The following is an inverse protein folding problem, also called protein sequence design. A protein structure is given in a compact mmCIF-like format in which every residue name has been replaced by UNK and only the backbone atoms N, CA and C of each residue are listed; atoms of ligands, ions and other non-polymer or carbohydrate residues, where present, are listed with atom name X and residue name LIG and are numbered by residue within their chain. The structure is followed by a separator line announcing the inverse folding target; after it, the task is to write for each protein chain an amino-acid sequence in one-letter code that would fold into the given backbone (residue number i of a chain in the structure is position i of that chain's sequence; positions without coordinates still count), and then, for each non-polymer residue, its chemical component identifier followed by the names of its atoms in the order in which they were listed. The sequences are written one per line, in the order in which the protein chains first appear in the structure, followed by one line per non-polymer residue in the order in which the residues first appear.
data_IF_212757559202
#
_entry.id   IF_212757559202
#
_cell.length_a   1.000
_cell.length_b   1.000
_cell.length_c   1.000
_cell.angle_alpha   90.00
_cell.angle_beta   90.00
_cell.angle_gamma   90.00
#
_symmetry.space_group_name_H-M   'P 1'
#
loop_
_entity.id
_entity.type
_entity.pdbx_description
1 polymer ?
#
# COMPACT_ATOMS: atom_id res chain seq x y z
N UNK A 1 6.60 22.41 -16.35
CA UNK A 1 6.02 21.38 -15.36
C UNK A 1 4.85 20.78 -15.81
N UNK A 2 5.52 19.43 -15.62
CA UNK A 2 3.81 18.28 -15.79
C UNK A 2 2.99 18.46 -14.26
N UNK A 3 1.97 18.26 -13.84
CA UNK A 3 1.13 17.71 -13.17
C UNK A 3 0.44 16.63 -13.44
N UNK A 4 -0.14 15.70 -12.30
CA UNK A 4 -0.77 14.99 -11.76
C UNK A 4 -1.92 14.85 -11.48
N UNK A 5 -3.05 14.84 -12.03
CA UNK A 5 -4.14 15.26 -11.58
C UNK A 5 -4.80 13.67 -11.09
N UNK A 6 -5.19 13.29 -9.87
CA UNK A 6 -6.09 12.04 -9.50
C UNK A 6 -7.83 12.33 -9.26
N UNK A 7 -8.74 11.77 -10.15
CA UNK A 7 -9.82 12.11 -9.62
C UNK A 7 -10.33 11.04 -8.23
N UNK A 8 -10.33 11.36 -7.18
CA UNK A 8 -10.85 11.10 -5.87
C UNK A 8 -11.91 9.87 -6.11
N UNK A 9 -12.90 10.47 -6.55
CA UNK A 9 -14.05 9.32 -6.58
C UNK A 9 -13.83 8.06 -7.92
N UNK A 10 -13.15 8.66 -8.76
CA UNK A 10 -12.73 7.52 -9.42
C UNK A 10 -12.18 6.42 -8.43
N UNK A 11 -11.10 7.40 -8.54
CA UNK A 11 -9.96 6.33 -7.54
C UNK A 11 -10.34 5.24 -6.12
N UNK A 12 -11.66 6.13 -5.61
CA UNK A 12 -12.47 4.97 -4.65
C UNK A 12 -13.32 4.11 -5.54
N UNK A 13 -13.78 4.06 -6.85
CA UNK A 13 -14.20 3.53 -6.95
C UNK A 13 -13.34 1.98 -7.68
N UNK A 14 -12.70 1.79 -8.36
CA UNK A 14 -11.91 1.37 -8.27
C UNK A 14 -11.12 0.33 -7.30
N UNK A 15 -10.53 1.05 -6.28
CA UNK A 15 -10.43 0.37 -5.10
C UNK A 15 -11.58 -0.39 -4.35
N UNK A 16 -12.51 -0.13 -4.46
CA UNK A 16 -13.73 -0.66 -4.03
C UNK A 16 -13.87 -2.07 -4.84
N UNK A 17 -13.60 -1.52 -6.10
CA UNK A 17 -13.92 -2.83 -7.13
C UNK A 17 -13.20 -3.85 -6.95
N UNK A 18 -11.91 -3.38 -7.08
CA UNK A 18 -10.77 -4.44 -6.64
C UNK A 18 -10.82 -5.36 -5.09
N UNK A 19 -11.48 -4.71 -4.08
CA UNK A 19 -11.76 -4.96 -2.69
C UNK A 19 -13.01 -6.09 -2.82
N UNK A 20 -13.93 -6.11 -3.07
CA UNK A 20 -15.10 -6.80 -3.46
C UNK A 20 -14.85 -7.97 -4.52
N UNK A 21 -13.61 -7.71 -5.06
CA UNK A 21 -13.22 -8.62 -6.20
C UNK A 21 -12.63 -9.70 -5.22
N UNK A 22 -11.52 -8.97 -4.60
CA UNK A 22 -10.57 -9.99 -3.16
C UNK A 22 -11.65 -10.38 -2.27
N UNK A 23 -12.73 -9.71 -1.29
CA UNK A 23 -13.50 -10.45 -0.46
C UNK A 23 -14.68 -12.03 -1.65
N UNK A 24 -14.66 -11.77 -2.86
CA UNK A 24 -15.44 -12.95 -3.54
C UNK A 24 -14.57 -14.11 -3.89
N UNK A 25 -13.32 -13.51 -3.87
CA UNK A 25 -12.62 -14.56 -4.30
C UNK A 25 -11.50 -15.44 -3.10
N UNK A 26 -11.93 -14.51 -1.76
CA UNK A 26 -10.90 -15.21 -0.62
C UNK A 26 -9.26 -14.64 -0.53
N UNK A 27 -9.21 -13.43 -1.58
CA UNK A 27 -8.18 -12.74 -1.34
C UNK A 27 -8.04 -11.89 -0.38
N UNK A 28 -6.55 -11.21 -0.46
CA UNK A 28 -6.63 -9.78 0.38
C UNK A 28 -6.50 -8.74 -0.80
N UNK A 29 -6.45 -7.42 -0.49
CA UNK A 29 -5.83 -6.26 -1.60
C UNK A 29 -5.07 -5.67 -0.52
N UNK A 30 -3.80 -5.86 -1.66
CA UNK A 30 -2.62 -4.92 -0.76
C UNK A 30 -2.36 -3.97 -2.03
N UNK A 31 -2.02 -2.68 -1.66
CA UNK A 31 -1.42 -2.16 -2.36
C UNK A 31 0.22 -2.10 -2.61
N UNK A 32 0.56 -1.72 -3.77
CA UNK A 32 1.75 -2.03 -4.26
C UNK A 32 2.52 -0.96 -4.58
N UNK A 33 3.22 0.09 -3.24
CA UNK A 33 3.47 1.03 -3.00
C UNK A 33 4.91 1.57 -4.41
N UNK A 34 4.93 0.65 -4.94
CA UNK A 34 6.24 1.07 -5.80
C UNK A 34 5.14 1.35 -7.13
N UNK A 35 3.80 0.80 -7.12
CA UNK A 35 3.19 1.15 -8.58
C UNK A 35 2.26 2.73 -7.96
N UNK A 36 1.66 3.02 -6.92
CA UNK A 36 1.34 3.98 -6.50
C UNK A 36 1.37 4.33 -5.18
N UNK A 37 2.10 5.73 -4.12
CA UNK A 37 2.72 5.86 -3.52
C UNK A 37 2.42 7.28 -3.36
N UNK A 38 1.01 7.96 -3.67
CA UNK A 38 0.93 9.20 -3.25
C UNK A 38 -0.04 9.21 -1.98
N UNK A 39 1.09 9.77 -1.25
CA UNK A 39 0.02 9.25 0.38
C UNK A 39 -1.19 10.07 0.51
N UNK A 40 -1.48 11.86 -0.03
CA UNK A 40 -2.21 12.53 0.31
C UNK A 40 -3.44 11.63 -0.43
N UNK A 41 -3.74 10.62 -1.16
CA UNK A 41 -4.72 10.19 -1.42
C UNK A 41 -4.86 8.63 -0.99
N UNK A 42 -4.65 8.09 0.14
CA UNK A 42 -4.42 6.75 0.79
C UNK A 42 -5.76 6.92 1.92
N UNK A 43 -6.02 8.26 2.44
CA UNK A 43 -7.42 8.14 3.24
C UNK A 43 -8.56 7.78 2.21
N UNK A 44 -8.71 8.20 0.86
CA UNK A 44 -9.60 7.83 0.11
C UNK A 44 -9.66 6.54 -0.12
N UNK A 45 -8.60 5.51 -0.11
CA UNK A 45 -8.82 4.10 -0.59
C UNK A 45 -8.26 2.79 0.42
N UNK A 46 -7.83 3.92 1.61
CA UNK A 46 -7.63 3.01 2.84
C UNK A 46 -8.85 2.13 3.19
N UNK A 47 -10.28 2.29 3.84
CA UNK A 47 -10.99 1.61 3.78
C UNK A 47 -11.39 0.06 2.85
N UNK A 48 -10.68 0.27 1.47
CA UNK A 48 -11.19 -0.83 0.46
C UNK A 48 -9.62 -1.44 0.13
N UNK A 49 -8.73 -0.99 1.18
CA UNK A 49 -7.02 -1.91 0.86
C UNK A 49 -6.83 -2.77 2.46
N UNK A 50 -6.84 -4.18 2.32
CA UNK A 50 -6.09 -4.85 3.62
C UNK A 50 -4.54 -4.63 3.88
N UNK A 51 -3.98 -3.33 2.92
CA UNK A 51 -2.74 -3.22 3.93
C UNK A 51 -1.77 -2.97 2.25
N UNK A 52 -0.44 -3.36 2.74
CA UNK A 52 0.58 -2.89 1.21
C UNK A 52 1.70 -3.75 0.94
N UNK A 53 1.82 -3.91 -0.12
CA UNK A 53 3.48 -4.60 -0.51
C UNK A 53 4.40 -3.53 -0.67
N UNK A 54 5.50 -3.70 0.09
CA UNK A 54 7.06 -2.57 0.47
C UNK A 54 7.96 -3.28 -0.53
N UNK A 55 8.62 -2.39 -1.26
CA UNK A 55 9.78 -2.87 -2.12
C UNK A 55 11.14 -3.16 -1.24
N UNK A 56 10.71 -2.71 -0.05
CA UNK A 56 12.15 -1.96 1.38
C UNK A 56 11.71 -1.32 2.36
N UNK A 57 12.63 -1.15 2.84
CA UNK A 57 12.16 -0.68 4.34
C UNK A 57 11.85 0.63 4.15
N UNK A 58 11.60 1.55 3.47
CA UNK A 58 11.19 2.96 3.13
C UNK A 58 9.99 3.09 2.98
N UNK A 59 10.05 2.02 1.85
CA UNK A 59 8.28 1.85 1.86
C UNK A 59 7.22 1.41 2.90
N UNK A 60 8.13 0.12 3.90
CA UNK A 60 7.32 -0.48 4.78
C UNK A 60 7.21 0.76 5.85
N UNK A 61 7.94 1.45 5.82
CA UNK A 61 7.69 2.98 7.10
C UNK A 61 6.43 3.75 6.33
N UNK A 62 6.54 3.90 5.45
CA UNK A 62 5.62 4.58 4.26
C UNK A 62 4.05 4.31 4.59
N UNK A 63 4.17 2.44 4.36
CA UNK A 63 3.15 1.85 4.67
C UNK A 63 2.56 2.06 6.23
N UNK A 64 3.51 1.68 7.19
CA UNK A 64 3.30 2.01 8.48
C UNK A 64 2.48 3.01 8.98
N UNK A 65 3.31 3.98 8.56
CA UNK A 65 2.44 6.03 9.13
C UNK A 65 0.92 6.03 8.24
N UNK A 66 1.22 5.57 6.61
CA UNK A 66 0.18 6.11 6.16
C UNK A 66 -1.25 5.15 6.04
N UNK A 67 -0.89 3.96 5.77
CA UNK A 67 -1.63 2.91 5.38
C UNK A 67 -2.66 2.17 6.38
N UNK A 68 -1.43 1.16 7.60
CA UNK A 68 -1.36 0.30 8.21
C UNK A 68 -1.79 -0.97 7.74
N UNK A 69 -2.58 -1.52 8.96
CA UNK A 69 -3.17 -3.14 7.88
C UNK A 69 -1.73 -3.94 7.85
N UNK A 70 -2.05 -4.75 7.09
CA UNK A 70 -1.04 -6.19 6.39
C UNK A 70 0.10 -5.50 5.92
N UNK A 71 1.22 -5.92 6.21
CA UNK A 71 2.54 -5.30 5.30
C UNK A 71 3.34 -6.17 4.69
N UNK A 72 3.32 -6.77 3.51
CA UNK A 72 4.20 -7.55 3.11
C UNK A 72 5.46 -6.51 2.62
N UNK A 73 6.33 -7.43 2.81
CA UNK A 73 7.56 -6.45 2.24
C UNK A 73 8.54 -7.60 1.35
N UNK A 74 8.87 -7.13 0.72
CA UNK A 74 9.98 -8.10 -0.72
C UNK A 74 10.94 -6.84 -1.07
N UNK A 75 12.64 -7.83 -0.78
CA UNK A 75 13.77 -6.74 -1.61
C UNK A 75 14.35 -8.05 -1.52
N UNK A 76 15.48 -8.36 -2.72
CA UNK A 76 16.58 -9.23 -3.52
C UNK A 76 17.58 -9.10 -2.09
N UNK A 77 17.76 -8.11 -1.42
CA UNK A 77 18.92 -8.29 -0.11
C UNK A 77 18.67 -7.10 0.87
N UNK A 78 18.56 -7.60 2.13
CA UNK A 78 18.55 -6.70 3.25
C UNK A 78 19.91 -6.48 4.24
N UNK A 79 20.01 -5.81 4.59
CA UNK A 79 21.03 -4.93 5.73
C UNK A 79 20.11 -5.94 6.74
N UNK A 80 21.24 -6.30 7.98
CA UNK A 80 20.69 -7.04 8.94
C UNK A 80 20.15 -6.12 9.60
N UNK A 81 20.56 -4.52 10.32
CA UNK A 81 19.99 -3.48 10.63
C UNK A 81 18.61 -3.22 10.49
N UNK A 82 18.49 -3.43 8.68
CA UNK A 82 17.09 -3.08 7.99
C UNK A 82 16.07 -4.31 8.78
N UNK A 83 16.39 -5.22 8.62
CA UNK A 83 15.67 -6.76 8.85
C UNK A 83 14.73 -6.29 10.36
N UNK A 84 16.16 -5.79 11.79
CA UNK A 84 15.53 -5.56 12.55
C UNK A 84 14.73 -4.44 13.15
N UNK A 85 14.79 -3.80 11.82
CA UNK A 85 13.70 -2.50 11.60
C UNK A 85 12.32 -2.67 11.30
N UNK A 86 12.33 -3.40 10.45
CA UNK A 86 10.54 -4.42 9.59
C UNK A 86 10.35 -4.92 10.87
N UNK A 87 11.06 -6.10 11.87
CA UNK A 87 9.96 -6.20 12.90
C UNK A 87 9.66 -5.60 13.67
N UNK A 88 10.14 -4.38 13.84
CA UNK A 88 9.53 -3.32 14.43
C UNK A 88 8.12 -2.26 14.21
N UNK A 89 8.09 -2.49 12.67
CA UNK A 89 7.06 -1.74 12.60
C UNK A 89 5.25 -2.40 12.57
#
# INVERSE_FOLDING_TARGET
MADFLISLPALKKNARLLHDTGVRSGARMLLALKAFSTTSAFEAIRPWCDGCCASGLYEARLAARHMGGHIAVFSPAYQEAELQELLDI
#
